data_IF_217593919285
#
_entry.id   IF_217593919285
#
_cell.length_a   1.000
_cell.length_b   1.000
_cell.length_c   1.000
_cell.angle_alpha   90.00
_cell.angle_beta   90.00
_cell.angle_gamma   90.00
#
_symmetry.space_group_name_H-M   'P 1'
#
loop_
_entity.id
_entity.type
_entity.pdbx_description
1 polymer ?
#
# COMPACT_ATOMS: atom_id res chain seq x y z
N UNK A 1 3.71 -8.83 6.21
CA UNK A 1 3.81 -8.38 5.01
C UNK A 1 4.93 -7.77 3.98
N UNK A 2 4.84 -7.65 3.02
CA UNK A 2 6.16 -6.46 1.94
C UNK A 2 5.35 -5.94 1.81
N UNK A 3 5.34 -4.37 1.72
CA UNK A 3 4.38 -3.52 1.44
C UNK A 3 5.37 -2.62 0.61
N UNK A 4 5.09 -1.84 -0.90
CA UNK A 4 5.77 -1.03 -1.80
C UNK A 4 4.43 0.04 -1.30
N UNK A 5 5.19 1.09 -0.71
CA UNK A 5 4.45 2.68 -0.74
C UNK A 5 4.89 3.58 -1.75
N UNK A 6 4.29 4.42 -2.39
CA UNK A 6 4.46 5.47 -3.05
C UNK A 6 4.84 6.80 -2.37
N UNK A 7 5.55 8.03 -2.77
CA UNK A 7 6.10 9.05 -2.15
C UNK A 7 4.92 10.06 -2.85
N UNK A 8 5.04 10.47 -3.66
CA UNK A 8 4.61 11.80 -4.48
C UNK A 8 2.89 11.46 -4.71
N UNK A 9 2.24 12.39 -3.77
CA UNK A 9 0.68 11.78 -4.09
C UNK A 9 0.06 10.57 -3.02
N UNK A 10 0.94 9.98 -2.52
CA UNK A 10 0.62 9.24 -1.41
C UNK A 10 0.67 9.00 -0.29
N UNK A 11 2.32 9.39 0.09
CA UNK A 11 2.58 9.90 1.95
C UNK A 11 2.05 11.41 2.00
N UNK A 12 3.13 12.12 0.73
CA UNK A 12 3.03 13.28 0.65
C UNK A 12 2.09 14.40 -0.37
N UNK A 13 1.26 15.03 -0.50
CA UNK A 13 0.92 15.90 -1.80
C UNK A 13 1.64 15.95 -3.04
N UNK A 14 0.85 15.47 -4.26
CA UNK A 14 1.78 15.48 -5.36
C UNK A 14 2.37 17.07 -5.12
N UNK A 15 4.06 17.44 -5.62
CA UNK A 15 4.47 18.49 -5.69
C UNK A 15 5.87 18.35 -6.44
N UNK A 16 6.11 17.75 -6.74
CA UNK A 16 7.53 17.14 -7.64
C UNK A 16 8.12 18.14 -8.67
N UNK A 17 8.97 18.68 -8.79
CA UNK A 17 10.43 17.92 -7.55
C UNK A 17 10.29 18.31 -6.14
N UNK A 18 9.25 19.23 -5.54
CA UNK A 18 9.57 19.89 -4.51
C UNK A 18 8.46 18.56 -3.64
N UNK A 19 8.70 18.53 -1.75
CA UNK A 19 8.28 17.81 -0.96
C UNK A 19 7.11 18.45 -0.79
N UNK A 20 5.15 17.99 -1.29
CA UNK A 20 4.68 18.40 -0.99
C UNK A 20 4.04 18.30 0.98
N UNK A 21 2.36 18.74 1.13
CA UNK A 21 2.37 18.72 2.86
C UNK A 21 2.23 17.11 2.89
N UNK A 22 2.62 16.60 4.37
CA UNK A 22 2.17 15.31 4.39
C UNK A 22 0.33 15.18 4.07
N UNK A 23 0.08 14.04 3.60
CA UNK A 23 -1.31 13.52 3.71
C UNK A 23 -1.22 12.92 4.94
N UNK A 24 -3.17 13.53 5.61
CA UNK A 24 -3.50 13.14 6.73
C UNK A 24 -3.08 11.80 7.09
N UNK A 25 -2.39 11.83 8.14
CA UNK A 25 -1.95 10.03 9.03
C UNK A 25 -1.46 9.38 8.10
N UNK A 26 -0.30 9.80 6.98
CA UNK A 26 0.00 9.21 6.69
C UNK A 26 1.11 8.46 7.16
N UNK A 27 2.05 9.04 8.12
CA UNK A 27 3.21 8.64 8.60
C UNK A 27 3.03 8.16 9.70
N UNK A 28 1.90 8.28 10.67
CA UNK A 28 0.88 7.79 11.81
C UNK A 28 1.00 5.96 11.32
N UNK A 29 0.02 6.12 10.12
CA UNK A 29 -0.45 4.72 10.30
C UNK A 29 0.61 4.04 9.42
N UNK A 30 1.83 4.17 8.92
CA UNK A 30 2.90 3.49 8.10
C UNK A 30 3.98 3.24 9.33
N UNK A 31 4.08 3.86 10.62
CA UNK A 31 4.52 3.57 11.95
C UNK A 31 4.10 2.87 12.57
N UNK A 32 2.39 2.67 12.05
CA UNK A 32 1.57 1.68 12.84
C UNK A 32 2.04 0.06 11.99
N UNK A 33 1.70 0.08 10.61
CA UNK A 33 2.07 -0.94 10.00
C UNK A 33 3.34 -1.36 10.20
N UNK A 34 4.24 -0.84 10.68
CA UNK A 34 6.16 -0.90 10.74
C UNK A 34 5.69 -1.63 12.28
N UNK A 35 4.95 -1.45 13.10
CA UNK A 35 4.87 -1.92 14.35
C UNK A 35 4.55 -3.32 14.66
N UNK A 36 3.08 -3.26 13.67
CA UNK A 36 2.50 -4.68 13.18
C UNK A 36 3.45 -5.97 12.35
N UNK A 37 4.64 -5.21 12.55
CA UNK A 37 5.60 -6.35 11.69
C UNK A 37 5.38 -6.01 9.90
N UNK A 38 5.05 -5.25 9.44
CA UNK A 38 4.89 -4.94 7.80
C UNK A 38 6.42 -4.27 7.43
N UNK A 39 7.18 -5.04 6.40
CA UNK A 39 8.15 -5.05 6.12
C UNK A 39 7.72 -3.42 4.96
N UNK A 40 7.98 -2.46 5.22
CA UNK A 40 7.56 -1.10 4.40
C UNK A 40 8.64 -1.03 3.24
N UNK A 41 8.44 -0.49 1.97
CA UNK A 41 9.00 -0.85 0.62
C UNK A 41 9.07 0.98 0.27
N UNK A 42 9.78 1.52 0.11
CA UNK A 42 9.69 3.27 0.00
C UNK A 42 9.75 2.69 -2.17
N UNK A 43 8.78 3.31 -2.69
CA UNK A 43 9.00 3.09 -3.97
C UNK A 43 8.65 4.14 -4.67
N UNK A 44 9.33 4.54 -5.23
CA UNK A 44 9.70 5.93 -5.64
C UNK A 44 10.21 6.08 -7.38
N UNK A 45 9.51 6.93 -8.44
CA UNK A 45 10.67 7.50 -9.36
C UNK A 45 11.51 8.53 -8.92
N UNK A 46 11.25 9.12 -7.29
CA UNK A 46 12.90 9.72 -7.30
C UNK A 46 13.91 9.36 -7.48
N UNK A 47 14.78 9.66 -8.20
CA UNK A 47 16.30 9.38 -8.04
C UNK A 47 16.99 10.17 -7.25
N UNK A 48 18.62 9.82 -6.94
CA UNK A 48 19.64 10.86 -6.52
C UNK A 48 19.31 11.57 -5.18
N UNK A 49 19.59 12.86 -5.18
CA UNK A 49 19.52 13.88 -4.45
C UNK A 49 17.70 13.87 -4.56
N UNK A 50 16.63 14.17 -4.92
CA UNK A 50 15.66 14.13 -4.54
C UNK A 50 14.88 12.85 -3.95
N UNK A 51 15.78 11.43 -4.20
CA UNK A 51 15.58 10.49 -3.45
C UNK A 51 16.17 10.06 -1.64
N UNK A 52 17.10 10.99 -1.87
CA UNK A 52 18.04 11.24 -0.44
C UNK A 52 17.16 12.06 0.57
N UNK A 53 16.22 13.37 0.14
CA UNK A 53 15.61 14.28 0.18
C UNK A 53 14.16 13.82 0.80
N UNK A 54 13.16 12.81 0.29
CA UNK A 54 12.52 12.26 0.32
C UNK A 54 12.31 11.32 1.62
N UNK A 55 13.75 10.33 1.83
CA UNK A 55 13.71 9.04 2.28
C UNK A 55 14.30 9.94 4.10
N UNK A 56 14.74 11.04 3.79
CA UNK A 56 15.43 11.85 4.72
C UNK A 56 14.07 12.78 5.74
N UNK A 57 12.86 13.04 4.85
CA UNK A 57 11.95 13.37 5.06
C UNK A 57 11.15 12.74 6.05
N UNK A 58 11.02 11.66 5.92
CA UNK A 58 10.17 10.48 6.37
C UNK A 58 11.20 9.75 7.37
N UNK A 59 12.52 10.10 7.48
CA UNK A 59 13.15 9.61 9.11
C UNK A 59 13.17 10.69 9.71
N UNK A 60 12.94 11.73 9.28
CA UNK A 60 13.11 13.38 10.50
C UNK A 60 11.83 13.09 11.10
N UNK A 61 10.42 12.15 10.70
CA UNK A 61 9.19 11.76 11.28
C UNK A 61 9.12 10.40 11.86
N UNK A 62 10.37 9.85 12.09
CA UNK A 62 10.60 8.63 12.54
C UNK A 62 9.87 7.04 12.31
N UNK A 63 10.19 7.60 10.80
CA UNK A 63 9.33 6.36 9.86
C UNK A 63 10.92 5.70 9.28
N UNK A 64 11.64 4.60 8.97
CA UNK A 64 12.15 3.97 8.49
C UNK A 64 11.63 3.14 7.58
N UNK A 65 11.97 2.75 6.41
CA UNK A 65 11.75 1.76 5.58
C UNK A 65 12.87 0.55 5.44
N UNK A 66 12.47 -0.39 4.81
CA UNK A 66 13.20 -1.78 5.00
C UNK A 66 14.40 -1.65 3.74
N UNK A 67 13.31 -1.12 3.05
CA UNK A 67 14.65 -1.11 1.50
C UNK A 67 13.83 0.26 1.01
N UNK A 68 14.58 0.56 -0.03
CA UNK A 68 13.96 2.09 -0.87
C UNK A 68 14.33 1.27 -2.35
N UNK A 69 13.42 1.41 -3.13
CA UNK A 69 13.07 1.16 -5.02
C UNK A 69 14.05 -0.19 -4.91
N UNK A 70 13.97 -1.35 -3.83
CA UNK A 70 14.53 -2.41 -4.22
C UNK A 70 13.84 -3.37 -3.15
N UNK A 71 14.09 -4.64 -3.65
CA UNK A 71 13.16 -6.03 -2.88
C UNK A 71 13.95 -6.05 -1.17
N UNK A 72 14.75 -5.53 -1.07
CA UNK A 72 15.87 -6.09 0.57
C UNK A 72 17.22 -4.84 0.42
N UNK A 73 17.73 -4.58 1.25
CA UNK A 73 18.37 -3.33 1.18
C UNK A 73 19.60 -3.38 0.57
N UNK A 74 20.58 -4.57 0.70
CA UNK A 74 21.74 -4.67 -0.48
C UNK A 74 21.46 -5.27 -1.72
N UNK A 75 20.26 -5.61 -2.10
CA UNK A 75 19.87 -6.38 -3.92
C UNK A 75 20.39 -5.05 -4.80
N UNK A 76 21.42 -6.14 -5.87
CA UNK A 76 22.08 -5.39 -6.88
C UNK A 76 21.98 -6.61 -8.47
N UNK A 77 21.69 -5.51 -9.27
CA UNK A 77 21.63 -6.45 -10.56
C UNK A 77 22.23 -7.30 -10.77
N UNK A 78 23.72 -7.12 -10.72
CA UNK A 78 24.43 -7.73 -11.11
C UNK A 78 25.02 -8.93 -10.15
N UNK A 79 24.39 -8.61 -8.73
CA UNK A 79 24.40 -9.72 -7.56
C UNK A 79 23.31 -11.15 -7.39
N UNK A 80 21.93 -10.55 -8.31
CA UNK A 80 21.03 -11.58 -8.53
C UNK A 80 20.58 -12.24 -9.99
N UNK A 81 20.88 -13.15 -9.90
CA UNK A 81 20.44 -13.99 -11.74
C UNK A 81 18.99 -14.34 -11.94
N UNK A 82 18.01 -14.00 -10.42
CA UNK A 82 16.62 -13.68 -10.10
C UNK A 82 16.44 -12.58 -10.28
N UNK A 83 16.94 -11.07 -10.27
CA UNK A 83 16.52 -9.51 -10.29
C UNK A 83 15.73 -9.42 -11.48
N UNK A 84 14.66 -8.59 -10.72
CA UNK A 84 13.86 -7.92 -11.17
C UNK A 84 13.31 -6.36 -11.01
N UNK A 85 13.45 -5.89 -12.29
CA UNK A 85 13.11 -4.47 -12.07
C UNK A 85 12.12 -4.17 -11.03
N UNK A 86 10.78 -4.83 -11.66
CA UNK A 86 9.63 -4.55 -10.95
C UNK A 86 9.71 -5.60 -8.89
N UNK A 87 9.55 -4.61 -8.40
CA UNK A 87 9.35 -5.01 -7.02
C UNK A 87 8.35 -5.85 -6.79
N UNK A 88 9.15 -7.17 -5.70
CA UNK A 88 8.49 -8.72 -5.50
C UNK A 88 7.59 -8.39 -4.19
N UNK A 89 6.24 -7.96 -3.84
CA UNK A 89 6.00 -7.49 -2.80
C UNK A 89 4.09 -8.30 -3.13
N UNK A 90 4.02 -7.98 -1.41
CA UNK A 90 2.22 -8.44 -1.07
C UNK A 90 1.16 -7.37 -1.76
N UNK A 91 1.83 -6.18 -1.23
CA UNK A 91 0.82 -4.94 -1.94
C UNK A 91 0.94 -3.61 -2.44
N UNK A 92 0.91 -2.76 -3.23
CA UNK A 92 1.29 -1.57 -3.61
C UNK A 92 0.05 -0.62 -3.08
N UNK A 93 0.65 0.51 -2.55
CA UNK A 93 -0.51 1.28 -2.09
C UNK A 93 0.62 2.75 -3.46
N UNK A 94 -0.45 3.29 -4.11
CA UNK A 94 -0.09 4.12 -5.20
C UNK A 94 -1.00 5.15 -5.15
N UNK A 95 -1.39 5.88 -5.58
CA UNK A 95 -2.26 7.11 -6.07
C UNK A 95 -2.28 7.26 -7.66
N UNK A 96 -1.65 6.68 -8.19
CA UNK A 96 -1.20 6.62 -9.78
C UNK A 96 -2.28 5.38 -10.44
N UNK A 97 -2.89 4.39 -9.25
CA UNK A 97 -3.92 3.36 -9.47
C UNK A 97 -5.00 3.68 -10.13
N UNK A 98 -5.98 2.60 -10.97
CA UNK A 98 -7.07 2.86 -11.78
C UNK A 98 -8.61 3.59 -10.62
N UNK A 99 -8.24 3.94 -9.69
CA UNK A 99 -9.62 4.47 -8.31
C UNK A 99 -7.90 5.48 -7.84
N UNK A 100 -9.17 6.26 -7.08
CA UNK A 100 -8.55 7.03 -6.26
C UNK A 100 -8.28 6.41 -4.96
N UNK A 101 -6.87 6.73 -4.20
CA UNK A 101 -6.68 6.22 -3.05
C UNK A 101 -7.01 6.42 -2.05
N UNK A 102 -7.71 5.32 -1.22
CA UNK A 102 -8.25 5.54 -0.06
C UNK A 102 -7.51 6.20 1.23
N UNK A 103 -7.98 6.93 2.00
CA UNK A 103 -7.69 7.32 3.10
C UNK A 103 -6.60 6.56 4.09
N UNK A 104 -5.64 7.08 4.91
CA UNK A 104 -4.96 6.54 5.27
C UNK A 104 -5.61 5.46 6.83
N UNK A 105 -6.60 6.05 7.52
CA UNK A 105 -7.41 5.34 8.28
C UNK A 105 -8.22 3.74 7.67
N UNK A 106 -8.30 4.00 6.77
CA UNK A 106 -9.26 2.89 5.93
C UNK A 106 -8.28 1.72 5.23
N UNK A 107 -6.90 2.23 4.57
CA UNK A 107 -6.01 1.41 4.09
C UNK A 107 -5.26 0.76 5.54
N UNK A 108 -5.34 1.52 6.58
CA UNK A 108 -4.30 0.31 7.66
C UNK A 108 -5.86 -0.74 8.19
N UNK A 109 -6.95 -0.19 7.66
CA UNK A 109 -7.84 -1.34 8.66
C UNK A 109 -7.78 -2.66 7.35
N UNK A 110 -8.03 -2.08 5.95
CA UNK A 110 -7.80 -2.97 5.27
C UNK A 110 -6.62 -3.91 4.84
N UNK A 111 -5.48 -3.40 5.45
CA UNK A 111 -4.27 -4.43 5.76
C UNK A 111 -4.81 -5.09 7.13
N UNK A 112 -4.83 -4.42 8.21
CA UNK A 112 -4.98 -5.25 8.95
C UNK A 112 -6.04 -6.04 9.33
N UNK A 113 -6.75 -5.82 8.87
CA UNK A 113 -8.22 -6.82 8.93
C UNK A 113 -9.00 -7.56 8.02
N UNK A 114 -8.48 -7.61 7.23
CA UNK A 114 -8.61 -8.11 5.70
C UNK A 114 -7.28 -9.25 5.16
N UNK A 115 -6.60 -9.79 5.75
CA UNK A 115 -5.36 -10.18 4.72
C UNK A 115 -6.42 -11.19 3.85
N UNK A 116 -7.65 -12.09 4.00
CA UNK A 116 -8.46 -12.79 3.15
C UNK A 116 -8.66 -12.00 1.59
N UNK A 117 -9.40 -10.73 1.64
CA UNK A 117 -9.80 -9.90 0.85
C UNK A 117 -8.56 -9.43 -0.21
N UNK A 118 -7.58 -8.79 0.32
CA UNK A 118 -5.69 -8.81 -0.60
C UNK A 118 -6.13 -10.04 -1.68
N UNK A 119 -6.62 -11.38 -0.87
CA UNK A 119 -6.42 -12.26 -1.72
C UNK A 119 -7.37 -13.02 -2.48
N UNK A 120 -8.42 -11.99 -2.58
CA UNK A 120 -9.58 -12.27 -3.15
C UNK A 120 -9.70 -12.15 -4.36
N UNK A 121 -9.16 -10.67 -5.12
CA UNK A 121 -9.73 -10.49 -6.48
C UNK A 121 -8.48 -10.99 -7.83
N UNK A 122 -8.57 -12.64 -7.85
CA UNK A 122 -8.46 -13.18 -8.97
C UNK A 122 -9.26 -14.09 -9.22
N UNK A 123 -10.71 -14.19 -8.94
CA UNK A 123 -11.49 -15.24 -9.63
C UNK A 123 -11.62 -15.33 -11.16
N UNK A 124 -10.78 -15.59 -11.50
CA UNK A 124 -10.51 -15.99 -13.26
C UNK A 124 -11.07 -17.81 -12.94
N UNK A 125 -11.96 -17.97 -13.04
CA UNK A 125 -12.81 -19.10 -12.61
C UNK A 125 -12.07 -20.32 -14.02
N UNK A 126 -11.24 -21.06 -13.77
CA UNK A 126 -10.66 -21.79 -14.32
C UNK A 126 -11.58 -23.72 -13.90
N UNK A 127 -12.76 -23.44 -14.65
CA UNK A 127 -13.64 -24.42 -15.02
C UNK A 127 -13.55 -25.12 -15.91
N UNK A 128 -11.86 -25.63 -15.98
CA UNK A 128 -11.23 -26.97 -17.09
C UNK A 128 -11.59 -28.21 -16.37
N UNK A 129 -13.01 -28.52 -16.33
CA UNK A 129 -13.91 -29.74 -16.23
C UNK A 129 -13.54 -30.76 -17.08
N UNK A 130 -12.35 -31.52 -16.90
CA UNK A 130 -12.10 -33.23 -18.01
C UNK A 130 -12.44 -34.21 -17.62
N UNK A 131 -13.38 -34.74 -18.61
CA UNK A 131 -13.82 -35.64 -18.12
C UNK A 131 -12.62 -36.66 -18.58
N UNK A 132 -12.51 -37.76 -17.83
CA UNK A 132 -11.43 -38.59 -17.90
C UNK A 132 -12.40 -39.82 -19.09
N UNK A 133 -12.26 -40.05 -20.22
CA UNK A 133 -12.16 -41.09 -21.36
C UNK A 133 -11.00 -41.53 -21.90
N UNK A 134 -10.74 -43.10 -21.38
CA UNK A 134 -9.07 -43.70 -22.23
C UNK A 134 -9.15 -43.71 -23.51
N UNK A 135 -7.79 -43.56 -23.69
CA UNK A 135 -7.18 -43.77 -25.23
C UNK A 135 -5.70 -43.46 -25.55
N UNK A 136 -4.75 -44.60 -25.09
CA UNK A 136 -3.72 -44.65 -26.19
C UNK A 136 -2.25 -43.64 -25.61
N UNK A 137 -1.88 -44.03 -24.74
CA UNK A 137 -0.48 -43.79 -24.41
C UNK A 137 0.55 -43.40 -25.09
N UNK A 138 0.60 -42.97 -26.47
CA UNK A 138 1.47 -42.87 -27.23
C UNK A 138 1.24 -41.25 -27.83
N UNK A 139 1.24 -40.49 -27.50
CA UNK A 139 1.71 -39.18 -27.37
C UNK A 139 1.98 -38.22 -26.73
N UNK A 140 2.27 -39.11 -25.47
CA UNK A 140 2.69 -38.96 -23.94
C UNK A 140 4.08 -37.89 -23.94
N UNK A 141 5.20 -38.42 -24.47
CA UNK A 141 6.33 -38.10 -24.76
C UNK A 141 7.15 -36.79 -25.69
N UNK A 142 6.45 -36.68 -26.37
CA UNK A 142 6.18 -35.72 -27.35
C UNK A 142 6.14 -33.77 -27.18
N UNK A 143 4.97 -34.32 -26.43
CA UNK A 143 4.08 -32.85 -25.70
C UNK A 143 4.70 -32.38 -24.07
N UNK A 144 5.60 -33.17 -23.73
CA UNK A 144 6.12 -33.01 -22.80
C UNK A 144 7.17 -31.77 -22.45
N UNK A 145 7.76 -31.34 -23.56
CA UNK A 145 8.50 -30.58 -23.79
C UNK A 145 8.21 -28.70 -24.25
N UNK A 146 6.66 -28.65 -24.34
CA UNK A 146 6.14 -27.57 -24.57
C UNK A 146 5.28 -26.68 -23.59
N UNK A 147 5.67 -27.45 -22.42
CA UNK A 147 4.72 -26.46 -21.46
C UNK A 147 5.46 -26.50 -19.88
N UNK A 148 6.87 -26.07 -20.29
CA UNK A 148 7.47 -25.96 -19.13
C UNK A 148 7.95 -24.11 -19.16
N UNK A 149 6.62 -23.39 -19.05
CA UNK A 149 6.94 -21.91 -18.57
C UNK A 149 6.46 -22.04 -17.28
N UNK A 150 7.05 -22.45 -16.31
CA UNK A 150 7.17 -21.90 -14.99
C UNK A 150 7.44 -20.11 -15.06
N UNK A 151 6.53 -19.16 -15.28
CA UNK A 151 6.25 -18.19 -14.51
C UNK A 151 4.98 -18.56 -13.37
N UNK A 152 5.74 -18.36 -12.55
CA UNK A 152 4.82 -17.90 -10.71
C UNK A 152 4.39 -16.75 -10.88
N UNK A 153 3.47 -16.04 -11.96
CA UNK A 153 2.68 -15.31 -11.61
C UNK A 153 1.88 -15.54 -10.33
N UNK A 154 2.66 -14.10 -9.25
CA UNK A 154 2.40 -13.90 -7.69
C UNK A 154 0.97 -12.61 -7.84
N UNK A 155 -0.28 -13.59 -7.16
CA UNK A 155 -0.95 -12.48 -7.29
C UNK A 155 -0.61 -11.14 -6.35
N UNK A 156 -0.17 -9.91 -6.87
CA UNK A 156 -0.25 -8.74 -5.98
C UNK A 156 -1.05 -8.05 -6.24
N UNK A 157 -1.62 -7.55 -4.14
CA UNK A 157 -2.58 -6.95 -4.21
C UNK A 157 -2.25 -5.63 -4.47
N UNK A 158 -3.06 -4.98 -5.50
CA UNK A 158 -3.44 -3.38 -5.65
C UNK A 158 -4.28 -2.68 -4.59
N UNK A 159 -4.14 -2.15 -3.89
CA UNK A 159 -5.56 -1.85 -3.24
C UNK A 159 -6.79 -0.88 -4.33
N UNK A 160 -7.54 -1.25 -4.18
CA UNK A 160 -8.32 -0.74 -5.51
C UNK A 160 -9.87 -1.10 -4.76
N UNK A 161 -10.86 -0.18 -4.95
CA UNK A 161 -12.08 -0.65 -4.75
C UNK A 161 -12.88 0.20 -2.71
N UNK A 162 -12.35 1.67 -2.78
CA UNK A 162 -12.49 2.27 -1.40
C UNK A 162 -14.06 1.78 -1.85
N UNK A 163 -15.07 2.32 -2.59
CA UNK A 163 -16.49 2.28 -2.26
C UNK A 163 -17.05 0.87 -2.30
N UNK A 164 -16.25 -0.23 -1.61
CA UNK A 164 -17.37 -0.81 -1.62
C UNK A 164 -17.19 -1.44 -0.26
N UNK A 165 -16.44 -0.70 0.19
CA UNK A 165 -15.71 -0.91 2.13
C UNK A 165 -17.19 -0.06 2.74
N UNK A 166 -17.95 -1.27 3.54
CA UNK A 166 -18.64 -0.39 4.97
C UNK A 166 -17.76 -0.01 5.60
N UNK A 167 -17.50 1.19 6.21
CA UNK A 167 -16.66 2.26 6.48
C UNK A 167 -17.33 1.79 8.29
N UNK A 168 -19.07 2.05 8.64
CA UNK A 168 -19.89 1.86 9.75
C UNK A 168 -18.68 1.49 10.61
N UNK A 169 -17.63 0.10 10.31
CA UNK A 169 -16.88 -0.64 11.26
C UNK A 169 -15.69 0.48 11.68
N UNK A 170 -15.63 1.46 10.89
CA UNK A 170 -14.09 2.29 11.22
C UNK A 170 -14.63 3.56 11.94
N UNK A 171 -16.07 3.69 11.99
CA UNK A 171 -16.61 4.17 13.28
C UNK A 171 -15.92 4.44 14.83
N UNK A 172 -15.23 4.02 14.97
CA UNK A 172 -14.70 3.16 15.95
C UNK A 172 -13.19 3.61 16.22
N UNK A 173 -12.56 3.70 15.12
CA UNK A 173 -10.99 3.80 15.35
C UNK A 173 -10.90 5.20 15.60
N UNK A 174 -11.49 6.11 15.64
CA UNK A 174 -11.30 7.66 16.11
C UNK A 174 -12.11 8.23 17.60
N UNK A 175 -11.46 7.24 18.28
CA UNK A 175 -11.62 7.70 19.96
C UNK A 175 -10.92 8.90 19.85
N UNK A 176 -11.39 9.83 19.61
CA UNK A 176 -10.73 11.48 19.43
C UNK A 176 -11.09 11.58 20.85
N UNK A 177 -10.50 11.48 21.68
CA UNK A 177 -10.74 12.06 23.80
C UNK A 177 -10.11 13.69 23.52
N UNK A 178 -10.36 14.49 24.09
CA UNK A 178 -9.86 15.87 24.28
C UNK A 178 -9.15 15.55 25.18
N UNK A 179 -7.43 15.95 24.95
CA UNK A 179 -6.30 15.93 26.13
C UNK A 179 -6.60 16.89 26.34
N UNK A 180 -6.28 17.05 28.19
CA UNK A 180 -5.67 18.11 28.99
C UNK A 180 -4.97 19.25 28.62
N UNK A 181 -4.06 18.86 27.63
CA UNK A 181 -3.49 19.67 27.32
C UNK A 181 -3.68 20.33 25.35
N UNK A 182 -4.92 20.20 24.94
CA UNK A 182 -5.41 20.18 23.91
C UNK A 182 -6.14 21.69 24.23
N UNK A 183 -5.63 22.88 23.23
CA UNK A 183 -5.99 24.16 23.27
C UNK A 183 -7.76 23.98 22.04
N UNK A 184 -8.20 24.03 22.97
CA UNK A 184 -10.34 24.45 22.26
C UNK A 184 -10.25 25.61 22.28
N UNK A 185 -9.68 26.47 20.37
CA UNK A 185 -10.41 27.29 20.29
C UNK A 185 -12.00 27.52 20.13
N UNK A 186 -13.21 28.10 20.42
CA UNK A 186 -13.85 27.88 19.96
C UNK A 186 -14.72 29.56 19.53
N UNK A 187 -15.03 29.36 18.20
CA UNK A 187 -15.20 30.83 17.99
C UNK A 187 -17.22 30.71 18.10
N UNK A 188 -17.64 31.94 18.75
CA UNK A 188 -19.22 32.04 18.74
C UNK A 188 -19.54 32.68 17.87
N UNK A 189 -20.04 33.14 16.94
CA UNK A 189 -20.31 34.03 15.64
C UNK A 189 -22.29 34.18 16.01
N UNK A 190 -22.58 35.39 16.23
CA UNK A 190 -24.00 35.82 16.75
C UNK A 190 -23.96 37.50 15.99
N UNK A 191 -25.11 37.31 15.53
CA UNK A 191 -25.58 38.79 15.28
C UNK A 191 -26.05 40.08 16.63
N UNK A 192 -25.95 39.30 17.44
CA UNK A 192 -25.90 40.25 18.79
C UNK A 192 -24.89 39.90 19.59
N UNK A 193 -23.82 41.42 19.62
CA UNK A 193 -22.66 41.38 20.34
C UNK A 193 -22.88 40.83 21.47
N UNK A 194 -23.78 41.35 22.32
CA UNK A 194 -23.74 41.04 24.01
C UNK A 194 -23.94 39.60 24.23
N UNK A 195 -24.17 38.30 23.39
CA UNK A 195 -24.04 37.11 23.29
C UNK A 195 -22.49 36.69 23.19
N UNK A 196 -21.85 37.28 22.39
CA UNK A 196 -20.41 37.03 22.28
C UNK A 196 -19.51 36.92 23.00
N UNK A 197 -19.96 37.71 24.36
CA UNK A 197 -18.69 38.06 25.15
C UNK A 197 -18.58 37.20 26.29
N UNK A 198 -17.23 36.23 26.37
CA UNK A 198 -16.80 35.67 26.97
C UNK A 198 -16.33 35.66 28.38
#
# INVERSE_FOLDING_TARGET
MIIAVDFDGTIVENRYPYIGNEKPFAIETLKLLARDHHQLILWTCREGRLLQEAVEWCRQRGLEFYAVNSNYPEETPAGNPAYSRKLNVDVFIDDSGLCPLPDWGTIYQMIAHRPAVLQSQSHCSRRCRWSVGGGLVLVLFIMSMLFTSCGSSRDVAYLQNSEQVDLSSSQRLYDARIMPKDQLTITVNTTNPEVSVP
#
